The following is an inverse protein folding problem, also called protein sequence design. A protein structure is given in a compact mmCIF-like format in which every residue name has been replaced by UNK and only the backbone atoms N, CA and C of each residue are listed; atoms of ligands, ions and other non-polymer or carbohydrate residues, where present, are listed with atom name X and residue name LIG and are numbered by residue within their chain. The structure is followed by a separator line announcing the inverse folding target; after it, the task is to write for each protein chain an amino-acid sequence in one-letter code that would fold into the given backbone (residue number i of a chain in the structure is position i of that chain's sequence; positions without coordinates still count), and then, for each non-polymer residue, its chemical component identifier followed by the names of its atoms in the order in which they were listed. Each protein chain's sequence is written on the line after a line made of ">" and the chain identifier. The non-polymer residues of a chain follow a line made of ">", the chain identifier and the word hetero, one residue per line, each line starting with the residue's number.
data_IF_919115274643
#
_entry.id   IF_919115274643
#
_cell.length_a   1.000
_cell.length_b   1.000
_cell.length_c   1.000
_cell.angle_alpha   90.00
_cell.angle_beta   90.00
_cell.angle_gamma   90.00
#
_symmetry.space_group_name_H-M   'P 1'
#
loop_
_entity.id
_entity.type
_entity.pdbx_description
1 polymer ?
#
# COMPACT_ATOMS: atom_id res chain seq x y z
N UNK A 1 20.50 -24.99 16.88
CA UNK A 1 19.21 -24.14 17.10
C UNK A 1 18.25 -25.67 17.24
N UNK A 2 17.03 -25.42 18.25
CA UNK A 2 16.40 -26.18 18.96
C UNK A 2 15.07 -26.78 18.07
N UNK A 3 14.78 -27.75 17.57
CA UNK A 3 13.70 -28.20 16.49
C UNK A 3 12.32 -27.70 16.98
N UNK A 4 12.08 -27.32 17.84
CA UNK A 4 10.46 -27.01 18.81
C UNK A 4 10.83 -25.71 17.87
N UNK A 5 11.77 -24.47 17.46
CA UNK A 5 11.22 -23.35 16.71
C UNK A 5 11.23 -23.30 15.18
N UNK A 6 11.57 -24.51 14.84
CA UNK A 6 11.10 -24.93 13.64
C UNK A 6 9.47 -25.45 13.47
N UNK A 7 9.21 -26.08 14.37
CA UNK A 7 7.42 -26.28 14.64
C UNK A 7 6.54 -25.28 14.68
N UNK A 8 6.97 -24.05 15.66
CA UNK A 8 5.72 -22.92 15.98
C UNK A 8 5.45 -22.41 14.70
N UNK A 9 6.89 -21.85 13.61
CA UNK A 9 6.72 -21.12 12.72
C UNK A 9 6.02 -21.55 11.76
N UNK A 10 6.11 -23.10 11.55
CA UNK A 10 5.46 -23.82 10.61
C UNK A 10 3.99 -24.28 10.28
N UNK A 11 3.72 -23.95 11.28
CA UNK A 11 1.96 -24.20 10.77
C UNK A 11 1.18 -23.33 11.68
N UNK A 12 1.40 -21.98 11.36
CA UNK A 12 0.62 -21.28 12.01
C UNK A 12 -0.02 -20.31 10.47
N UNK A 13 -1.45 -20.48 10.55
CA UNK A 13 -2.38 -20.08 9.23
C UNK A 13 -1.67 -18.90 8.95
N UNK A 14 -1.47 -18.52 7.99
CA UNK A 14 -1.36 -16.71 7.80
C UNK A 14 -2.51 -16.05 8.27
N UNK A 15 -3.43 -16.52 7.75
CA UNK A 15 -4.83 -15.88 8.32
C UNK A 15 -4.66 -15.58 9.59
N UNK A 16 -4.24 -16.53 10.63
CA UNK A 16 -3.91 -16.48 11.74
C UNK A 16 -2.54 -15.32 12.67
N UNK A 17 -1.96 -15.67 11.49
CA UNK A 17 -0.76 -14.22 11.76
C UNK A 17 -1.13 -12.82 11.23
N UNK A 18 -2.49 -12.83 10.39
CA UNK A 18 -2.38 -11.64 10.09
C UNK A 18 -3.49 -10.80 11.47
N UNK A 19 -4.65 -11.44 11.55
CA UNK A 19 -5.30 -11.39 12.70
C UNK A 19 -4.37 -11.50 14.08
N UNK A 20 -3.64 -12.19 14.10
CA UNK A 20 -2.69 -12.06 15.77
C UNK A 20 -2.36 -10.27 15.57
N UNK A 21 -1.95 -9.85 14.28
CA UNK A 21 -0.87 -8.68 13.76
C UNK A 21 -1.69 -7.55 14.24
N UNK A 22 -3.23 -7.25 13.81
CA UNK A 22 -4.21 -6.37 13.71
C UNK A 22 -4.72 -6.48 15.26
N UNK A 23 -4.88 -7.44 16.16
CA UNK A 23 -5.14 -7.49 17.51
C UNK A 23 -3.99 -6.80 18.44
N UNK A 24 -2.60 -7.48 17.79
CA UNK A 24 -1.57 -6.65 18.31
C UNK A 24 -1.31 -5.56 18.66
N UNK A 25 -1.11 -4.97 17.17
CA UNK A 25 -1.55 -3.49 16.44
C UNK A 25 -2.42 -2.74 17.34
N UNK A 26 -3.50 -3.28 17.11
CA UNK A 26 -4.84 -2.10 18.11
C UNK A 26 -4.81 -2.14 19.40
N UNK A 27 -3.99 -3.05 20.06
CA UNK A 27 -3.98 -3.06 21.83
C UNK A 27 -2.92 -2.22 21.46
N UNK A 28 -1.77 -2.69 21.09
CA UNK A 28 -0.68 -1.56 21.42
C UNK A 28 -1.34 -0.11 21.35
N UNK A 29 -2.11 0.10 20.16
CA UNK A 29 -2.19 1.43 19.65
C UNK A 29 -3.26 2.01 21.26
N UNK A 30 -4.29 1.48 21.80
CA UNK A 30 -4.88 1.45 22.45
C UNK A 30 -3.93 2.02 24.14
N UNK A 31 -3.02 1.10 24.32
CA UNK A 31 -2.23 1.54 25.80
C UNK A 31 -1.42 2.89 25.77
N UNK A 32 -0.82 3.17 23.95
CA UNK A 32 -0.02 4.14 23.50
C UNK A 32 -0.47 5.45 23.48
N UNK A 33 -1.54 5.20 23.44
CA UNK A 33 -2.93 6.81 22.61
C UNK A 33 -3.32 6.89 24.14
N UNK A 34 -3.30 6.32 25.31
CA UNK A 34 -3.73 6.50 26.64
C UNK A 34 -2.61 7.48 27.77
N UNK A 35 -1.47 6.32 27.25
CA UNK A 35 -0.49 6.72 27.92
C UNK A 35 0.13 8.26 26.83
N UNK A 36 -0.04 8.46 26.07
CA UNK A 36 0.36 10.35 25.89
C UNK A 36 -0.84 10.96 25.90
N UNK A 37 -1.34 10.60 26.66
CA UNK A 37 -2.68 11.84 27.25
C UNK A 37 -3.09 12.71 25.96
N UNK A 38 -4.48 13.27 26.33
CA UNK A 38 -5.33 14.60 24.86
C UNK A 38 -4.72 16.05 25.42
N UNK A 39 -5.00 16.58 24.50
CA UNK A 39 -4.63 17.98 24.51
C UNK A 39 -5.36 18.01 25.97
N UNK A 40 -4.09 19.38 26.84
CA UNK A 40 -5.13 20.13 27.60
C UNK A 40 -6.34 20.93 27.56
N UNK A 41 -7.44 20.55 28.68
CA UNK A 41 -8.66 21.27 28.39
C UNK A 41 -9.60 20.23 27.06
N UNK A 42 -9.04 19.32 26.37
CA UNK A 42 -10.23 18.59 25.75
C UNK A 42 -10.87 17.96 27.33
N UNK A 43 -11.91 16.79 27.10
CA UNK A 43 -12.74 16.21 27.76
C UNK A 43 -12.00 14.97 27.69
N UNK A 44 -11.43 14.40 28.76
CA UNK A 44 -11.06 12.78 28.60
C UNK A 44 -12.21 11.85 28.49
N UNK A 45 -11.46 11.29 27.16
CA UNK A 45 -13.03 10.54 26.44
C UNK A 45 -12.46 8.59 27.18
N UNK A 46 -13.80 8.13 27.03
CA UNK A 46 -13.61 6.92 27.87
C UNK A 46 -12.80 5.88 27.38
N UNK A 47 -12.23 4.72 28.35
CA UNK A 47 -11.60 4.09 28.00
C UNK A 47 -11.70 2.92 26.60
N UNK A 48 -13.12 2.75 26.50
CA UNK A 48 -13.79 2.23 25.54
C UNK A 48 -13.55 3.29 24.15
N UNK A 49 -13.68 4.54 24.32
CA UNK A 49 -13.62 5.30 22.83
C UNK A 49 -12.14 5.20 22.10
N UNK A 50 -11.04 5.08 23.64
CA UNK A 50 -9.54 4.83 22.87
C UNK A 50 -9.38 3.37 22.11
N UNK A 51 -9.94 2.21 22.60
CA UNK A 51 -9.88 1.42 21.82
C UNK A 51 -10.64 0.99 20.46
N UNK A 52 -11.97 1.83 20.20
CA UNK A 52 -12.39 1.97 19.41
C UNK A 52 -11.74 2.59 18.45
N UNK A 53 -11.00 3.58 18.62
CA UNK A 53 -9.82 4.44 17.77
C UNK A 53 -8.72 3.86 17.73
N UNK A 54 -8.37 3.34 18.37
CA UNK A 54 -7.07 2.36 18.17
C UNK A 54 -7.29 0.99 17.35
N UNK A 55 -8.48 0.37 17.34
CA UNK A 55 -8.76 -0.47 16.45
C UNK A 55 -9.13 0.54 14.83
N UNK A 56 -9.61 1.29 14.68
CA UNK A 56 -10.60 1.90 13.85
C UNK A 56 -9.14 2.49 13.08
N UNK A 57 -8.09 3.04 13.46
CA UNK A 57 -6.80 3.58 13.04
C UNK A 57 -6.00 2.85 12.48
N UNK A 58 -5.68 1.67 13.39
CA UNK A 58 -5.22 0.04 12.84
C UNK A 58 -5.62 -0.82 11.83
N UNK A 59 -7.12 -0.55 11.73
CA UNK A 59 -7.41 -1.09 10.09
C UNK A 59 -8.23 -0.49 9.18
N UNK A 60 -7.45 0.91 9.30
CA UNK A 60 -7.62 2.19 7.91
C UNK A 60 -9.57 2.12 8.06
N UNK A 61 -10.02 2.68 9.14
CA UNK A 61 -11.98 2.10 8.89
C UNK A 61 -12.19 3.73 9.16
N UNK A 62 -11.38 4.70 9.57
CA UNK A 62 -11.64 5.70 9.86
C UNK A 62 -13.01 6.46 10.99
N UNK A 63 -13.40 5.37 11.26
CA UNK A 63 -14.78 5.88 12.86
C UNK A 63 -13.83 6.47 13.84
N UNK A 64 -14.13 7.21 14.27
CA UNK A 64 -14.18 7.46 15.55
C UNK A 64 -15.09 8.37 16.13
N UNK A 65 -14.90 7.89 17.67
CA UNK A 65 -15.78 8.62 18.88
C UNK A 65 -15.00 9.72 19.18
N UNK A 66 -13.81 9.70 19.28
CA UNK A 66 -13.37 11.00 19.91
C UNK A 66 -13.08 12.08 18.63
N UNK A 67 -13.32 13.10 18.91
CA UNK A 67 -13.02 14.67 18.12
C UNK A 67 -11.63 14.51 17.85
N UNK A 68 -11.00 14.67 16.35
CA UNK A 68 -9.72 14.66 16.08
C UNK A 68 -8.89 15.65 16.50
N UNK A 69 -9.44 17.03 16.91
CA UNK A 69 -8.80 18.07 17.67
C UNK A 69 -8.36 17.98 18.86
N UNK A 70 -9.55 16.89 20.03
CA UNK A 70 -9.10 16.45 20.98
C UNK A 70 -7.85 15.88 21.00
N UNK A 71 -7.22 15.16 20.25
CA UNK A 71 -5.98 14.47 20.11
C UNK A 71 -4.97 15.63 20.48
N UNK A 72 -4.09 15.11 21.26
CA UNK A 72 -2.70 15.77 21.08
C UNK A 72 -1.71 16.00 20.06
N UNK A 73 -1.01 16.53 19.79
CA UNK A 73 -0.35 16.38 18.43
C UNK A 73 0.82 15.35 18.39
N UNK A 74 1.02 14.43 19.35
CA UNK A 74 1.86 13.47 20.07
C UNK A 74 1.00 11.91 19.39
N UNK A 75 -0.18 12.19 19.78
CA UNK A 75 -1.58 10.98 19.65
C UNK A 75 -1.84 11.02 17.94
N UNK A 76 -1.85 12.14 17.08
CA UNK A 76 -2.05 12.31 16.05
C UNK A 76 -0.61 11.54 15.24
N UNK A 77 0.16 11.87 15.70
CA UNK A 77 1.80 11.33 14.96
C UNK A 77 1.65 9.66 15.33
N UNK A 78 1.23 9.53 16.52
CA UNK A 78 1.16 7.87 16.74
C UNK A 78 0.18 7.13 16.05
N UNK A 79 -0.94 7.93 15.99
CA UNK A 79 -2.34 7.21 14.63
C UNK A 79 -1.38 7.76 13.22
N UNK A 80 -1.23 8.24 12.63
CA UNK A 80 0.17 8.15 11.42
C UNK A 80 0.61 7.26 11.59
N UNK A 81 1.25 6.90 12.58
CA UNK A 81 2.22 5.17 12.73
C UNK A 81 1.09 4.61 12.65
N UNK A 82 0.16 4.07 13.40
CA UNK A 82 -0.89 3.11 13.41
C UNK A 82 -1.70 2.82 11.81
N UNK A 83 -1.65 3.73 11.17
CA UNK A 83 -2.49 4.43 9.75
C UNK A 83 -1.27 3.63 8.91
N UNK A 84 -0.15 4.22 8.80
CA UNK A 84 1.08 3.30 7.92
C UNK A 84 1.13 2.10 7.92
N UNK A 85 1.15 1.73 9.13
CA UNK A 85 1.50 0.14 9.78
C UNK A 85 0.37 -1.21 9.23
N UNK A 86 -0.66 -0.10 9.85
CA UNK A 86 -1.77 -1.09 9.56
C UNK A 86 -2.48 -1.50 8.22
N UNK A 87 -2.06 0.08 6.99
CA UNK A 87 -2.63 -0.46 5.72
C UNK A 87 -1.73 -1.48 5.19
N UNK A 88 -2.82 -1.61 4.02
CA UNK A 88 -3.25 -2.98 3.04
C UNK A 88 -1.69 -2.82 2.34
N UNK A 89 -1.17 -2.09 2.01
CA UNK A 89 -0.16 -2.16 1.06
C UNK A 89 1.31 -2.07 1.80
N UNK A 90 1.29 -1.54 3.26
CA UNK A 90 2.51 -1.69 3.65
C UNK A 90 2.18 -3.19 3.90
N UNK A 91 1.20 -3.80 5.16
CA UNK A 91 1.07 -5.04 5.28
C UNK A 91 1.64 -5.96 4.00
N UNK A 92 1.23 -5.85 2.90
CA UNK A 92 1.56 -6.86 1.67
C UNK A 92 3.03 -6.58 1.58
N UNK A 93 3.73 -5.30 1.16
CA UNK A 93 5.16 -5.20 0.94
C UNK A 93 5.81 -6.24 2.36
N UNK A 94 5.47 -5.93 3.49
CA UNK A 94 5.98 -6.53 4.41
C UNK A 94 6.28 -8.21 4.31
N UNK A 95 5.06 -8.60 4.02
CA UNK A 95 4.53 -10.01 3.34
C UNK A 95 5.66 -10.73 2.36
N UNK A 96 5.59 -9.73 1.39
CA UNK A 96 6.55 -9.72 0.32
C UNK A 96 7.97 -9.70 0.62
N UNK A 97 8.57 -9.01 1.56
CA UNK A 97 9.78 -8.63 1.71
C UNK A 97 10.16 -10.02 2.41
N UNK A 98 9.21 -10.40 3.12
CA UNK A 98 9.34 -12.29 4.40
C UNK A 98 10.00 -12.75 3.03
N UNK A 99 9.06 -12.83 2.30
CA UNK A 99 8.82 -14.00 1.57
C UNK A 99 10.52 -13.44 0.47
N UNK A 100 10.64 -12.46 0.18
CA UNK A 100 12.52 -12.44 -0.65
C UNK A 100 13.19 -12.84 0.45
N UNK A 101 13.47 -12.22 1.79
CA UNK A 101 13.92 -13.01 2.80
C UNK A 101 14.19 -14.57 2.65
N UNK A 102 12.62 -15.00 2.56
CA UNK A 102 12.81 -16.10 2.48
C UNK A 102 14.20 -16.93 1.85
N UNK A 103 13.33 -16.89 0.57
CA UNK A 103 14.15 -16.84 -0.66
C UNK A 103 15.83 -16.80 -1.06
N UNK A 104 15.46 -15.82 -0.20
CA UNK A 104 17.84 -15.51 -0.25
C UNK A 104 18.01 -16.41 0.48
N UNK A 105 17.51 -16.58 1.58
CA UNK A 105 18.38 -17.53 2.59
C UNK A 105 18.35 -18.89 2.34
N UNK A 106 17.24 -19.21 1.47
CA UNK A 106 17.10 -21.02 0.85
C UNK A 106 18.10 -21.13 -0.17
N UNK A 107 18.57 -19.82 -1.09
CA UNK A 107 19.14 -19.99 -2.26
C UNK A 107 21.11 -19.90 -1.63
N UNK A 108 21.20 -19.43 -0.44
CA UNK A 108 22.46 -19.24 0.32
C UNK A 108 22.46 -20.46 0.94
N UNK A 109 21.56 -20.85 1.37
CA UNK A 109 21.94 -22.27 2.10
C UNK A 109 22.01 -23.43 1.15
N UNK A 110 21.67 -23.50 -0.03
CA UNK A 110 21.99 -24.02 -1.47
C UNK A 110 23.19 -24.09 -1.69
N UNK A 111 23.68 -23.08 -1.88
CA UNK A 111 25.08 -22.58 -2.65
C UNK A 111 25.97 -22.92 -1.70
N UNK A 112 25.93 -23.00 0.12
CA UNK A 112 27.13 -23.34 0.65
C UNK A 112 26.86 -24.72 0.84
N UNK A 113 25.77 -25.47 0.65
CA UNK A 113 25.90 -27.03 0.83
C UNK A 113 26.35 -27.45 -0.79
N UNK A 114 26.14 -27.01 -2.15
CA UNK A 114 27.33 -27.11 -3.27
C UNK A 114 28.53 -27.09 -2.70
N UNK A 115 28.88 -26.21 -2.06
CA UNK A 115 30.36 -25.58 -1.78
C UNK A 115 31.03 -26.96 -1.06
N UNK A 116 30.37 -27.17 -0.37
CA UNK A 116 30.69 -28.17 0.82
C UNK A 116 30.23 -29.60 0.18
N UNK A 117 30.01 -30.00 -0.74
CA UNK A 117 30.21 -31.04 -1.28
C UNK A 117 31.21 -31.19 -2.18
N UNK A 118 31.58 -29.78 -3.11
CA UNK A 118 32.75 -30.20 -3.48
C UNK A 118 33.96 -29.99 -2.88
N UNK A 119 33.66 -29.64 -1.32
CA UNK A 119 35.29 -29.18 -0.95
C UNK A 119 35.42 -30.79 -0.38
N UNK A 120 34.38 -31.97 -0.38
CA UNK A 120 34.49 -33.31 0.39
C UNK A 120 35.49 -34.30 -1.12
N UNK A 121 36.79 -34.48 -1.06
CA UNK A 121 37.76 -35.64 -1.73
C UNK A 121 36.87 -37.03 -1.59
N UNK A 122 36.43 -37.64 -2.47
CA UNK A 122 36.01 -38.95 -2.46
C UNK A 122 37.62 -39.57 -2.44
N UNK A 123 37.43 -40.59 -1.33
CA UNK A 123 38.52 -40.94 -1.32
C UNK A 123 38.31 -42.43 -1.62
N UNK A 124 38.24 -42.81 -3.01
CA UNK A 124 37.91 -44.27 -3.78
C UNK A 124 39.75 -44.43 -3.69
N UNK A 125 39.98 -46.07 -3.30
CA UNK A 125 40.88 -46.56 -3.26
C UNK A 125 41.75 -46.76 -4.56
N UNK A 126 42.86 -46.91 -4.62
CA UNK A 126 43.31 -47.14 -6.38
C UNK A 126 43.29 -48.10 -6.70
N UNK A 127 42.62 -48.18 -8.52
CA UNK A 127 42.10 -48.96 -8.76
C UNK A 127 42.45 -48.79 -10.41
N UNK A 128 43.72 -49.34 -10.65
CA UNK A 128 44.64 -49.45 -12.19
C UNK A 128 43.38 -49.37 -12.86
N UNK A 129 44.09 -48.37 -14.18
CA UNK A 129 44.06 -48.24 -15.28
C UNK A 129 43.56 -47.22 -16.75
N UNK A 130 44.78 -46.71 -16.98
CA UNK A 130 45.34 -46.41 -18.64
C UNK A 130 43.97 -45.86 -19.19
N UNK A 131 44.97 -44.27 -19.45
CA UNK A 131 44.71 -43.34 -21.10
C UNK A 131 43.88 -43.65 -21.46
N UNK A 132 43.08 -42.71 -21.95
CA UNK A 132 42.54 -42.47 -23.33
C UNK A 132 41.94 -40.87 -23.19
N UNK A 133 43.30 -40.17 -23.94
CA UNK A 133 43.18 -39.18 -24.30
C UNK A 133 42.07 -38.58 -25.06
N UNK A 134 40.70 -38.25 -25.26
CA UNK A 134 39.47 -38.09 -26.42
C UNK A 134 39.89 -36.42 -25.87
N UNK A 135 40.70 -36.24 -27.08
CA UNK A 135 40.33 -34.41 -27.35
C UNK A 135 39.09 -34.11 -27.82
N UNK A 136 38.46 -33.59 -27.24
CA UNK A 136 37.20 -33.21 -27.66
C UNK A 136 37.21 -31.50 -27.59
N UNK A 137 37.24 -31.83 -28.73
CA UNK A 137 37.11 -30.11 -29.84
C UNK A 137 35.47 -30.38 -29.53
N UNK A 138 34.85 -29.26 -28.75
CA UNK A 138 33.39 -29.35 -29.09
C UNK A 138 33.12 -28.01 -28.95
N UNK A 139 32.36 -26.91 -29.83
CA UNK A 139 31.69 -25.93 -29.78
C UNK A 139 30.33 -26.43 -29.11
N UNK A 140 30.29 -25.96 -27.89
CA UNK A 140 29.16 -26.28 -27.35
C UNK A 140 27.79 -25.19 -27.85
N UNK A 141 27.37 -25.58 -28.84
CA UNK A 141 26.00 -25.39 -29.24
C UNK A 141 24.69 -26.71 -29.15
N UNK A 142 25.02 -26.96 -27.53
CA UNK A 142 24.62 -27.95 -27.63
C UNK A 142 23.00 -26.85 -26.65
N UNK A 143 22.20 -27.39 -27.02
CA UNK A 143 20.67 -26.70 -26.30
C UNK A 143 20.69 -27.21 -24.83
N UNK A 144 20.50 -26.03 -23.96
CA UNK A 144 20.31 -26.92 -22.56
C UNK A 144 19.63 -27.49 -22.12
N UNK A 145 20.13 -28.52 -21.23
CA UNK A 145 19.42 -29.68 -21.11
C UNK A 145 18.27 -29.53 -20.09
N UNK A 146 17.21 -30.23 -19.84
CA UNK A 146 16.02 -29.93 -19.27
C UNK A 146 16.14 -29.18 -17.62
N UNK A 147 16.83 -29.83 -16.76
CA UNK A 147 17.05 -29.76 -15.59
C UNK A 147 17.85 -28.09 -15.37
N UNK A 148 18.73 -27.68 -16.31
CA UNK A 148 19.65 -26.79 -16.52
C UNK A 148 18.02 -25.15 -16.69
N UNK A 149 17.69 -25.97 -17.66
CA UNK A 149 16.32 -24.26 -17.74
C UNK A 149 16.10 -24.41 -16.70
N UNK A 150 15.69 -25.32 -16.05
CA UNK A 150 14.20 -24.62 -14.48
C UNK A 150 15.48 -24.37 -13.84
N UNK A 151 16.75 -24.64 -13.61
CA UNK A 151 17.52 -24.36 -12.34
C UNK A 151 17.59 -22.55 -13.03
N UNK A 152 17.92 -22.09 -14.25
CA UNK A 152 17.78 -21.09 -14.52
C UNK A 152 16.81 -20.14 -14.16
N UNK A 153 15.79 -20.45 -14.35
CA UNK A 153 14.34 -19.97 -14.27
C UNK A 153 14.23 -19.92 -12.99
N UNK A 154 14.51 -20.58 -11.75
CA UNK A 154 14.29 -20.73 -10.49
C UNK A 154 15.42 -19.23 -9.55
N UNK A 155 16.67 -19.45 -10.29
CA UNK A 155 17.84 -18.59 -10.15
C UNK A 155 17.09 -17.03 -10.29
N UNK A 156 16.60 -16.79 -11.46
CA UNK A 156 15.79 -15.81 -11.81
C UNK A 156 14.40 -15.35 -11.16
N UNK A 157 14.05 -15.70 -11.05
CA UNK A 157 12.52 -15.86 -10.44
C UNK A 157 12.90 -15.13 -8.49
N UNK A 158 14.29 -15.86 -8.22
CA UNK A 158 14.53 -15.53 -6.78
C UNK A 158 14.89 -14.28 -6.65
N UNK A 159 15.76 -14.03 -7.58
CA UNK A 159 16.16 -12.09 -7.74
C UNK A 159 14.94 -11.55 -8.60
N UNK A 160 14.29 -11.90 -9.15
CA UNK A 160 13.25 -11.03 -9.19
C UNK A 160 12.30 -10.65 -7.89
N UNK A 161 12.04 -11.82 -7.45
CA UNK A 161 11.18 -11.37 -5.81
C UNK A 161 11.86 -10.55 -4.84
N UNK A 162 13.13 -10.35 -5.06
CA UNK A 162 14.02 -9.64 -4.06
C UNK A 162 13.62 -8.41 -4.57
N UNK A 163 14.17 -8.16 -6.22
CA UNK A 163 13.57 -6.77 -6.78
C UNK A 163 12.91 -6.52 -6.55
N UNK A 164 11.44 -7.23 -6.63
CA UNK A 164 10.57 -6.71 -6.56
C UNK A 164 10.08 -6.01 -4.73
N UNK A 165 10.61 -6.82 -4.27
CA UNK A 165 10.37 -6.67 -2.29
C UNK A 165 11.36 -4.82 -2.62
N UNK A 166 12.59 -4.57 -3.38
CA UNK A 166 13.08 -3.43 -3.47
C UNK A 166 12.20 -1.97 -3.94
N UNK A 167 11.48 -2.27 -5.20
CA UNK A 167 10.43 -2.01 -5.84
C UNK A 167 9.24 -0.55 -4.83
N UNK A 168 8.43 -2.34 -4.08
CA UNK A 168 7.31 -1.88 -3.71
C UNK A 168 8.37 -0.89 -2.19
N UNK A 169 9.01 -1.13 -1.43
CA UNK A 169 9.55 -0.71 -0.31
C UNK A 169 10.25 0.92 -1.07
N UNK A 170 10.53 0.89 -2.07
CA UNK A 170 10.90 2.40 -2.52
C UNK A 170 9.48 3.41 -2.93
N UNK A 171 8.84 2.58 -3.77
CA UNK A 171 7.50 3.18 -3.97
C UNK A 171 6.58 3.69 -2.50
N UNK A 172 6.59 3.04 -1.82
CA UNK A 172 5.77 3.94 -0.47
C UNK A 172 6.58 4.83 0.24
N UNK A 173 7.84 4.74 0.15
CA UNK A 173 8.96 5.72 0.85
C UNK A 173 8.95 6.94 -0.31
N UNK A 174 9.08 7.14 -1.23
CA UNK A 174 8.66 7.68 -2.51
C UNK A 174 7.49 8.56 -2.35
N UNK A 175 6.43 7.96 -2.45
CA UNK A 175 4.85 8.67 -2.45
C UNK A 175 4.75 8.94 -1.11
N UNK A 176 4.78 8.73 -0.12
CA UNK A 176 4.90 9.16 1.23
C UNK A 176 5.78 10.69 1.55
N UNK A 177 7.06 10.84 0.69
CA UNK A 177 7.53 11.87 1.30
C UNK A 177 7.46 13.00 -0.02
N UNK A 178 6.94 12.22 -1.05
CA UNK A 178 6.66 13.70 -2.12
C UNK A 178 5.27 14.20 -1.21
N UNK A 179 3.99 13.42 -0.92
CA UNK A 179 3.61 13.75 -0.23
C UNK A 179 3.14 14.79 0.52
N UNK A 180 3.97 14.58 1.89
CA UNK A 180 4.14 14.90 2.93
C UNK A 180 4.73 16.48 2.62
N UNK A 181 6.06 15.86 1.46
CA UNK A 181 6.39 17.33 1.33
C UNK A 181 6.12 18.52 0.43
N UNK A 182 4.87 17.98 -0.47
CA UNK A 182 3.53 19.20 -1.68
C UNK A 182 3.11 19.58 -0.44
N UNK A 183 2.41 18.76 0.65
CA UNK A 183 1.17 19.08 1.82
C UNK A 183 1.93 20.12 2.65
N UNK A 184 3.18 19.89 2.42
CA UNK A 184 3.56 20.61 4.03
C UNK A 184 4.54 22.15 3.34
N UNK A 185 4.88 21.63 1.91
CA UNK A 185 5.16 23.13 1.53
C UNK A 185 4.13 24.07 1.17
N UNK A 186 3.22 23.34 0.83
CA UNK A 186 1.33 23.88 0.62
C UNK A 186 0.60 24.92 1.67
N UNK A 187 0.79 24.30 2.99
CA UNK A 187 0.26 24.76 3.85
C UNK A 187 1.42 25.66 4.58
N UNK A 188 2.63 25.73 4.71
CA UNK A 188 3.21 26.75 5.07
C UNK A 188 3.36 28.16 3.84
N UNK A 189 2.91 28.04 2.78
CA UNK A 189 2.89 28.88 1.68
C UNK A 189 1.46 29.57 1.97
N UNK A 190 0.66 28.72 2.41
CA UNK A 190 -1.03 29.55 1.78
C UNK A 190 -1.07 30.10 3.59
N UNK A 191 -1.54 31.38 3.69
CA UNK A 191 -2.08 31.84 4.58
C UNK A 191 -3.40 31.18 5.34
N UNK A 192 -4.21 31.17 4.77
CA UNK A 192 -5.74 30.69 4.54
C UNK A 192 -5.13 29.54 5.36
N UNK A 193 -4.68 28.16 5.08
CA UNK A 193 -4.39 26.95 5.41
C UNK A 193 -3.95 26.93 6.25
N UNK A 194 -2.66 27.58 6.77
CA UNK A 194 -1.80 28.11 8.14
C UNK A 194 -2.28 28.36 9.20
N UNK A 195 -3.51 29.46 8.66
CA UNK A 195 -4.53 29.78 9.93
C UNK A 195 -4.98 29.34 10.37
N UNK A 196 -6.11 28.41 9.62
CA UNK A 196 -6.95 27.16 10.35
C UNK A 196 -6.21 26.32 10.50
N UNK A 197 -4.48 26.10 10.70
CA UNK A 197 -4.22 25.09 11.85
C UNK A 197 -3.57 25.97 12.85
N UNK A 198 -3.36 26.77 12.67
CA UNK A 198 -2.88 27.56 14.26
C UNK A 198 -3.87 28.10 15.09
N UNK A 199 -5.25 28.25 14.52
CA UNK A 199 -6.53 28.31 15.32
C UNK A 199 -6.78 27.38 16.32
N UNK A 200 -6.78 26.52 15.02
CA UNK A 200 -6.92 24.73 15.68
C UNK A 200 -5.97 24.15 16.90
N UNK A 201 -4.71 24.59 16.64
CA UNK A 201 -3.84 24.31 17.15
C UNK A 201 -2.96 23.01 17.19
N UNK A 202 -3.33 22.90 16.16
CA UNK A 202 -2.67 21.51 14.95
C UNK A 202 -1.13 22.22 14.36
N UNK A 203 0.19 21.75 14.66
CA UNK A 203 1.11 21.38 14.13
C UNK A 203 1.11 21.04 12.45
N UNK A 204 1.87 22.49 11.52
CA UNK A 204 1.62 22.26 10.09
C UNK A 204 2.58 20.95 10.14
N UNK A 205 3.31 20.47 10.31
CA UNK A 205 3.76 18.99 10.42
C UNK A 205 3.52 18.13 10.33
N UNK A 206 2.71 17.51 11.75
CA UNK A 206 1.96 17.05 11.52
C UNK A 206 0.35 16.71 11.15
N UNK A 207 -0.30 18.09 10.89
CA UNK A 207 -1.00 17.41 9.47
C UNK A 207 -0.38 17.11 8.54
N UNK A 208 0.71 17.91 7.96
CA UNK A 208 0.91 16.97 6.41
C UNK A 208 1.29 15.60 7.07
N UNK A 209 1.61 15.45 7.73
CA UNK A 209 2.24 14.03 8.00
C UNK A 209 0.74 12.62 7.98
N UNK A 210 0.09 13.32 8.57
CA UNK A 210 -1.06 12.52 8.78
C UNK A 210 -2.24 13.00 7.75
N UNK A 211 -2.34 13.88 7.37
CA UNK A 211 -3.20 13.62 6.02
C UNK A 211 -2.64 12.75 5.02
N UNK A 212 -1.50 12.76 4.76
CA UNK A 212 -0.34 12.21 3.66
C UNK A 212 -1.02 10.88 3.93
N UNK A 213 -0.32 9.92 4.64
CA UNK A 213 -0.65 8.58 5.54
C UNK A 213 -2.03 8.43 4.96
N UNK A 214 -3.00 8.71 5.73
CA UNK A 214 -4.88 8.86 5.93
C UNK A 214 -4.78 8.61 4.56
N UNK A 215 -4.77 9.44 3.53
CA UNK A 215 -5.02 9.85 1.79
C UNK A 215 -4.47 8.42 1.31
N UNK A 216 -2.90 8.47 1.48
CA UNK A 216 -2.56 7.50 0.77
C UNK A 216 -3.56 5.89 1.25
N UNK A 217 -3.22 5.67 2.10
CA UNK A 217 -4.16 4.06 3.47
C UNK A 217 -5.85 4.11 2.66
N UNK A 218 -6.02 5.45 1.86
CA UNK A 218 -7.56 5.45 2.16
C UNK A 218 -8.39 5.57 3.29
N UNK A 219 -7.53 5.85 4.43
CA UNK A 219 -7.96 5.76 5.44
C UNK A 219 -9.02 6.81 5.68
N UNK A 220 -9.25 7.90 5.81
CA UNK A 220 -10.21 8.90 5.71
C UNK A 220 -10.09 9.94 7.19
N UNK A 221 -9.26 9.88 8.40
CA UNK A 221 -9.40 10.40 8.78
C UNK A 221 -8.20 11.61 8.46
N UNK A 222 -8.91 13.03 9.36
CA UNK A 222 -8.18 14.29 8.92
C UNK A 222 -7.96 14.91 10.10
N UNK A 223 -6.83 15.37 10.59
CA UNK A 223 -7.07 16.12 11.91
C UNK A 223 -8.00 17.19 12.34
N UNK A 224 -8.72 17.85 11.83
CA UNK A 224 -9.58 18.51 12.04
C UNK A 224 -11.13 17.92 12.07
N UNK A 225 -11.89 18.31 12.89
CA UNK A 225 -13.22 17.91 13.17
C UNK A 225 -14.17 17.52 12.12
N UNK A 226 -13.81 18.75 11.32
CA UNK A 226 -14.72 18.91 9.96
C UNK A 226 -14.01 18.12 8.70
N UNK A 227 -13.45 17.42 9.27
CA UNK A 227 -12.62 16.79 7.97
C UNK A 227 -12.04 18.25 7.40
N UNK A 228 -12.17 17.56 5.47
CA UNK A 228 -11.48 18.52 4.67
C UNK A 228 -12.69 19.42 4.31
N UNK A 229 -13.47 19.39 4.87
CA UNK A 229 -14.55 21.14 4.57
C UNK A 229 -14.09 22.48 5.22
N UNK A 230 -13.26 22.52 6.31
CA UNK A 230 -12.69 23.76 6.67
C UNK A 230 -11.56 24.41 5.50
N UNK A 231 -11.39 23.01 4.79
CA UNK A 231 -10.33 23.54 3.83
C UNK A 231 -10.57 23.52 1.83
N UNK A 232 -12.75 23.64 1.95
CA UNK A 232 -13.34 23.71 0.96
C UNK A 232 -12.99 24.26 -0.28
N UNK A 233 -11.94 25.51 -0.04
CA UNK A 233 -11.57 26.57 -1.12
C UNK A 233 -10.41 26.40 -1.46
N UNK A 234 -9.44 25.89 -0.55
CA UNK A 234 -8.31 25.23 -0.70
C UNK A 234 -8.07 23.97 -1.60
N UNK A 235 -8.19 24.74 -2.94
CA UNK A 235 -8.41 23.64 -4.16
C UNK A 235 -7.24 23.00 -5.00
N UNK A 236 -5.97 23.92 -4.78
CA UNK A 236 -4.37 23.00 -4.72
C UNK A 236 -4.46 22.29 -3.51
N UNK A 237 -4.65 22.26 -2.35
CA UNK A 237 -4.53 20.96 -1.89
C UNK A 237 -4.64 19.85 -1.90
N UNK A 238 -6.47 19.90 -2.27
CA UNK A 238 -7.21 18.92 -3.28
C UNK A 238 -7.02 18.20 -3.94
N UNK A 239 -6.32 19.13 -5.00
CA UNK A 239 -5.41 18.45 -6.25
C UNK A 239 -3.99 17.82 -5.72
N UNK A 240 -3.68 18.07 -4.88
CA UNK A 240 -2.34 17.34 -4.36
C UNK A 240 -2.39 16.32 -3.58
N UNK A 241 -4.13 15.87 -2.75
CA UNK A 241 -4.13 15.18 -2.35
C UNK A 241 -5.24 13.76 -3.21
N UNK A 242 -5.45 14.26 -4.37
CA UNK A 242 -6.30 13.21 -5.40
C UNK A 242 -5.61 12.37 -5.90
N UNK A 243 -4.20 12.26 -6.57
CA UNK A 243 -3.28 11.70 -7.25
C UNK A 243 -2.44 10.99 -5.86
N UNK A 244 -3.01 11.52 -4.61
CA UNK A 244 -2.27 10.71 -3.55
C UNK A 244 -3.07 9.25 -2.87
N UNK A 245 -4.39 9.83 -2.94
CA UNK A 245 -5.37 8.65 -2.94
C UNK A 245 -5.84 7.89 -4.10
N UNK A 246 -5.35 7.95 -5.33
CA UNK A 246 -5.44 6.97 -6.31
C UNK A 246 -3.93 6.10 -6.53
N UNK A 247 -2.66 6.60 -6.30
CA UNK A 247 -1.92 5.85 -6.13
C UNK A 247 -1.73 4.84 -4.85
N UNK A 248 -2.59 5.31 -3.89
CA UNK A 248 -2.95 4.01 -2.37
C UNK A 248 -3.81 2.82 -3.21
N UNK A 249 -4.55 2.68 -1.93
CA UNK A 249 -4.87 0.96 -2.25
C UNK A 249 -5.56 1.05 -3.79
N UNK A 250 -6.80 2.04 -4.29
CA UNK A 250 -7.37 2.22 -5.18
C UNK A 250 -6.72 1.49 -7.04
N UNK A 251 -5.36 2.35 -6.70
CA UNK A 251 -4.23 1.83 -7.80
C UNK A 251 -3.30 1.58 -7.89
N UNK A 252 -3.04 1.07 -6.45
CA UNK A 252 -1.82 0.59 -6.12
C UNK A 252 -1.37 -0.84 -7.30
N UNK A 253 -1.92 -1.70 -7.67
CA UNK A 253 -1.30 -2.35 -8.77
C UNK A 253 -0.54 -2.54 -9.87
N UNK A 254 -1.86 -1.44 -10.33
CA UNK A 254 -1.64 -0.70 -12.12
C UNK A 254 -0.40 0.12 -11.81
N UNK A 255 -0.35 1.01 -10.41
CA UNK A 255 0.85 1.55 -10.54
C UNK A 255 2.42 0.82 -9.91
N UNK A 256 1.87 0.67 -8.67
CA UNK A 256 3.35 -0.76 -9.27
C UNK A 256 3.68 -1.47 -10.59
N UNK A 257 3.03 -1.99 -11.23
CA UNK A 257 3.47 -2.50 -12.74
C UNK A 257 3.77 -1.39 -13.52
N UNK A 258 3.30 -0.11 -13.23
CA UNK A 258 4.12 1.19 -14.28
C UNK A 258 5.84 1.03 -13.71
N UNK A 259 5.79 1.09 -12.09
CA UNK A 259 7.25 0.98 -11.66
C UNK A 259 8.34 -0.08 -12.14
N UNK A 260 7.72 -1.17 -12.57
CA UNK A 260 8.46 -2.67 -12.45
C UNK A 260 8.44 -2.17 -14.25
N UNK A 261 7.66 -1.31 -15.03
CA UNK A 261 8.34 -1.05 -16.26
C UNK A 261 9.25 -0.11 -16.51
N UNK A 262 9.30 0.96 -15.65
CA UNK A 262 9.74 2.26 -15.74
C UNK A 262 11.45 1.96 -14.96
N UNK A 263 11.10 1.07 -14.25
CA UNK A 263 12.49 0.99 -13.56
C UNK A 263 13.31 -0.11 -14.42
N UNK A 264 12.47 -1.45 -15.14
CA UNK A 264 13.44 -2.07 -16.47
C UNK A 264 13.95 -1.23 -17.31
N UNK A 265 12.94 0.15 -17.77
CA UNK A 265 13.34 1.06 -18.38
C UNK A 265 14.49 1.42 -19.08
N UNK A 266 14.97 2.40 -17.39
CA UNK A 266 15.81 3.01 -16.74
C UNK A 266 16.92 2.26 -16.33
N UNK A 267 16.76 0.88 -15.97
CA UNK A 267 18.48 0.20 -15.17
C UNK A 267 18.53 -1.44 -16.34
N UNK A 268 18.88 -1.33 -17.30
CA UNK A 268 19.13 -1.73 -18.40
C UNK A 268 20.01 -3.28 -17.11
N UNK A 269 20.71 -3.07 -16.42
CA UNK A 269 21.16 -4.21 -15.56
C UNK A 269 20.39 -4.99 -15.17
N UNK A 270 19.24 -4.75 -14.88
CA UNK A 270 17.73 -5.65 -14.38
C UNK A 270 17.11 -5.56 -14.80
N UNK A 271 16.88 -5.51 -16.50
CA UNK A 271 15.90 -5.59 -17.35
C UNK A 271 15.50 -7.09 -17.44
N UNK A 272 16.02 -7.93 -17.34
CA UNK A 272 15.58 -9.42 -17.62
C UNK A 272 14.86 -9.91 -16.18
N UNK A 273 14.70 -9.35 -14.95
CA UNK A 273 14.38 -8.99 -13.60
C UNK A 273 12.51 -8.80 -13.70
N UNK A 274 13.06 -7.28 -14.28
CA UNK A 274 11.55 -6.49 -14.21
C UNK A 274 10.71 -7.07 -15.58
N UNK A 275 11.32 -7.86 -16.58
CA UNK A 275 10.56 -8.48 -17.80
C UNK A 275 10.25 -9.85 -17.13
N UNK A 276 11.15 -10.47 -16.70
CA UNK A 276 10.04 -11.88 -15.80
C UNK A 276 9.20 -11.55 -14.98
N UNK A 277 9.28 -10.14 -14.12
CA UNK A 277 8.05 -9.53 -13.32
C UNK A 277 7.06 -9.52 -13.68
N UNK A 278 7.16 -9.24 -15.59
CA UNK A 278 5.89 -8.08 -16.19
C UNK A 278 5.34 -9.35 -16.58
N UNK A 279 6.17 -10.37 -17.43
CA UNK A 279 5.84 -11.23 -18.43
C UNK A 279 4.91 -12.82 -17.25
N UNK A 280 5.63 -13.42 -16.18
CA UNK A 280 5.64 -14.13 -15.33
C UNK A 280 5.02 -13.53 -14.13
N UNK A 281 3.84 -12.77 -13.81
CA UNK A 281 3.53 -12.16 -12.47
C UNK A 281 2.34 -13.40 -11.83
N UNK A 282 1.52 -14.11 -12.13
CA UNK A 282 1.24 -15.23 -11.70
C UNK A 282 1.84 -16.14 -11.07
N UNK A 283 3.10 -16.70 -11.46
CA UNK A 283 3.90 -17.47 -10.74
C UNK A 283 4.73 -16.71 -9.12
N UNK A 284 4.73 -15.44 -9.47
CA UNK A 284 5.86 -14.78 -8.52
C UNK A 284 4.42 -14.74 -7.41
N UNK A 285 2.84 -15.56 -7.41
CA UNK A 285 2.15 -15.28 -6.61
C UNK A 285 2.27 -14.04 -5.78
N UNK A 286 2.19 -12.59 -6.03
CA UNK A 286 2.13 -11.70 -5.39
C UNK A 286 1.17 -10.90 -5.59
N UNK A 287 -0.18 -10.79 -5.03
CA UNK A 287 -1.51 -10.22 -5.38
C UNK A 287 -1.53 -8.87 -6.18
N UNK A 288 -0.81 -8.41 -5.63
CA UNK A 288 -0.81 -6.64 -5.95
C UNK A 288 0.02 -6.58 -7.53
N UNK A 289 0.74 -7.26 -7.92
CA UNK A 289 1.46 -7.11 -9.36
C UNK A 289 0.40 -8.40 -10.14
N UNK A 290 -0.68 -7.53 -10.81
CA UNK A 290 -1.75 -8.17 -11.80
C UNK A 290 -0.77 -8.19 -12.92
N UNK A 291 -1.36 -9.16 -14.03
CA UNK A 291 -0.70 -9.69 -15.70
C UNK A 291 -1.32 -8.33 -16.22
N UNK A 292 -0.81 -7.68 -17.19
CA UNK A 292 -0.66 -6.60 -17.92
C UNK A 292 -2.27 -6.50 -18.43
N UNK A 293 -3.03 -7.63 -18.84
CA UNK A 293 -4.36 -7.21 -18.81
C UNK A 293 -5.29 -6.99 -17.96
N UNK A 294 -5.41 -7.42 -16.68
CA UNK A 294 -6.11 -7.35 -15.33
C UNK A 294 -5.63 -6.23 -14.96
N UNK A 295 -4.17 -5.52 -14.67
CA UNK A 295 -4.34 -4.48 -14.51
C UNK A 295 -4.50 -3.17 -15.59
N UNK A 296 -4.80 -3.46 -17.00
CA UNK A 296 -5.43 -2.63 -17.70
C UNK A 296 -7.29 -2.26 -17.82
N UNK A 297 -7.49 -3.48 -17.47
CA UNK A 297 -8.61 -3.52 -17.03
C UNK A 297 -9.53 -3.12 -15.80
N UNK A 298 -8.45 -2.92 -14.87
CA UNK A 298 -8.49 -2.47 -13.21
C UNK A 298 -8.32 -1.02 -13.40
N UNK A 299 -7.71 -0.17 -14.20
CA UNK A 299 -7.25 0.86 -14.29
C UNK A 299 -8.30 1.47 -15.22
N UNK A 300 -9.45 0.92 -16.42
CA UNK A 300 -10.48 1.38 -17.23
C UNK A 300 -11.31 1.25 -16.65
N UNK A 301 -11.47 0.46 -15.36
CA UNK A 301 -12.59 0.27 -14.43
C UNK A 301 -12.44 1.23 -13.42
N UNK A 302 -11.68 1.68 -13.00
CA UNK A 302 -11.53 2.68 -12.19
C UNK A 302 -11.87 4.22 -12.72
N UNK A 303 -10.97 4.41 -14.30
CA UNK A 303 -11.45 5.68 -14.85
C UNK A 303 -12.96 5.77 -14.90
N UNK A 304 -13.29 4.93 -15.66
CA UNK A 304 -15.22 4.44 -15.95
C UNK A 304 -15.95 5.20 -14.70
N UNK A 305 -15.79 4.27 -13.37
CA UNK A 305 -16.66 4.56 -12.50
C UNK A 305 -16.35 5.69 -11.83
N UNK A 306 -15.43 6.06 -12.01
CA UNK A 306 -15.28 8.13 -11.62
C UNK A 306 -15.95 8.74 -12.44
N UNK A 307 -15.10 8.61 -13.85
CA UNK A 307 -15.65 9.58 -14.80
C UNK A 307 -17.55 9.67 -14.78
N UNK A 308 -18.30 8.23 -14.33
CA UNK A 308 -19.31 8.28 -14.08
C UNK A 308 -19.83 8.77 -13.12
N UNK A 309 -19.40 8.61 -11.83
CA UNK A 309 -19.56 9.69 -10.72
C UNK A 309 -19.42 10.68 -10.65
N UNK A 310 -18.70 11.24 -11.11
CA UNK A 310 -18.33 12.42 -10.98
C UNK A 310 -19.78 13.71 -12.34
N UNK A 311 -19.50 13.06 -13.35
CA UNK A 311 -20.11 13.31 -13.77
C UNK A 311 -21.98 13.28 -13.62
N UNK A 312 -22.31 12.58 -13.10
CA UNK A 312 -23.57 12.14 -11.98
C UNK A 312 -23.56 13.43 -11.16
N UNK A 313 -22.55 13.18 -10.12
CA UNK A 313 -22.50 14.28 -9.01
C UNK A 313 -22.77 15.79 -9.57
N UNK A 314 -22.34 15.68 -10.71
CA UNK A 314 -22.14 17.49 -11.20
C UNK A 314 -23.44 17.55 -11.83
N UNK A 315 -24.40 16.19 -12.20
CA UNK A 315 -25.35 17.00 -12.94
C UNK A 315 -26.24 16.99 -11.42
N UNK A 316 -26.39 16.57 -10.71
CA UNK A 316 -27.42 16.20 -9.54
C UNK A 316 -27.21 17.15 -8.25
N UNK A 317 -25.53 17.67 -7.99
CA UNK A 317 -25.31 18.62 -6.94
C UNK A 317 -24.70 20.34 -7.17
N UNK A 318 -24.62 20.35 -8.61
CA UNK A 318 -24.17 21.48 -8.82
C UNK A 318 -24.86 22.76 -8.00
N UNK A 319 -26.40 22.47 -8.00
CA UNK A 319 -26.90 23.54 -6.92
C UNK A 319 -27.47 23.02 -5.84
N UNK A 320 -26.85 21.97 -5.02
CA UNK A 320 -26.89 21.77 -3.78
C UNK A 320 -26.35 22.62 -2.82
N UNK A 321 -26.79 22.61 -1.87
CA UNK A 321 -26.25 23.32 -0.66
C UNK A 321 -25.00 23.73 -0.08
N UNK A 322 -24.75 22.25 -0.22
CA UNK A 322 -23.18 22.10 -0.29
C UNK A 322 -22.00 23.00 -0.83
N UNK A 323 -22.85 22.79 -1.86
CA UNK A 323 -21.72 23.61 -3.10
C UNK A 323 -22.24 24.85 -3.13
N UNK A 324 -22.83 25.50 -2.23
CA UNK A 324 -23.08 27.68 -2.41
C UNK A 324 -21.87 27.91 -1.89
N UNK A 325 -21.88 29.11 -2.85
CA UNK A 325 -20.55 29.88 -2.06
C UNK A 325 -19.54 29.89 -2.97
N UNK A 326 -19.31 28.45 -3.38
CA UNK A 326 -17.83 28.04 -3.84
C UNK A 326 -17.78 28.31 -5.67
N UNK A 327 -17.22 28.88 -6.13
CA UNK A 327 -16.91 29.26 -7.41
C UNK A 327 -16.62 28.18 -8.64
N UNK A 328 -16.85 28.15 -9.90
CA UNK A 328 -16.94 27.07 -11.14
C UNK A 328 -16.18 26.42 -11.05
N UNK A 329 -14.45 26.46 -10.21
CA UNK A 329 -13.21 25.89 -10.27
C UNK A 329 -13.48 25.12 -8.71
N UNK A 330 -13.73 25.97 -7.84
CA UNK A 330 -13.56 25.24 -6.56
C UNK A 330 -14.75 24.37 -6.51
N UNK A 331 -16.23 24.41 -7.39
CA UNK A 331 -16.90 23.23 -7.58
C UNK A 331 -16.59 22.09 -8.03
N UNK A 332 -16.16 22.52 -9.56
CA UNK A 332 -15.27 21.34 -10.19
C UNK A 332 -14.06 20.52 -9.70
N UNK A 333 -13.59 20.99 -9.15
CA UNK A 333 -12.22 20.23 -8.32
C UNK A 333 -12.66 19.53 -7.37
N UNK A 334 -13.97 20.05 -6.01
CA UNK A 334 -14.52 19.39 -5.22
C UNK A 334 -15.06 18.60 -5.37
N UNK A 335 -16.02 18.45 -6.55
CA UNK A 335 -16.38 17.24 -6.99
C UNK A 335 -15.93 16.20 -7.57
N UNK A 336 -14.58 17.04 -7.68
CA UNK A 336 -13.93 15.28 -8.42
C UNK A 336 -13.08 14.74 -6.99
N UNK A 337 -13.13 16.18 -5.80
CA UNK A 337 -11.96 15.13 -4.46
C UNK A 337 -13.29 14.29 -3.74
N UNK A 338 -14.57 14.89 -3.85
CA UNK A 338 -15.44 14.12 -3.48
C UNK A 338 -15.74 12.64 -4.34
N UNK A 339 -16.02 12.45 -5.45
CA UNK A 339 -15.89 11.31 -6.18
C UNK A 339 -14.71 10.43 -5.80
N UNK A 340 -14.20 11.09 -5.78
CA UNK A 340 -12.27 10.14 -5.70
C UNK A 340 -12.37 9.54 -4.34
N UNK A 341 -12.54 10.31 -3.45
CA UNK A 341 -13.01 9.70 -2.12
C UNK A 341 -13.72 8.86 -1.54
N UNK A 342 -15.13 8.86 -2.49
CA UNK A 342 -16.12 8.11 -2.33
C UNK A 342 -15.90 6.56 -2.06
N UNK A 343 -14.56 6.25 -2.92
CA UNK A 343 -14.32 4.68 -2.84
C UNK A 343 -13.40 4.48 -1.45
N UNK A 344 -13.50 4.30 -0.04
CA UNK A 344 -13.49 3.91 0.75
C UNK A 344 -12.43 5.17 1.77
N UNK A 345 -11.98 5.89 1.01
CA UNK A 345 -11.03 6.99 1.46
C UNK A 345 -12.00 8.29 2.82
N UNK A 346 -12.84 8.36 2.46
CA UNK A 346 -13.56 8.69 3.69
C UNK A 346 -13.69 10.56 4.13
N UNK A 347 -12.81 11.21 2.71
CA UNK A 347 -12.59 12.90 3.32
C UNK A 347 -13.56 13.27 2.58
N UNK A 348 -14.01 14.22 2.67
CA UNK A 348 -15.50 14.90 2.66
C UNK A 348 -15.37 16.63 2.31
N UNK A 349 -14.74 17.22 1.26
CA UNK A 349 -15.26 19.20 1.65
C UNK A 349 -16.38 19.54 1.68
N UNK A 350 -17.74 18.48 1.90
CA UNK A 350 -18.87 18.80 2.55
C UNK A 350 -19.49 18.44 3.40
N UNK A 351 -20.58 18.95 3.85
CA UNK A 351 -21.60 17.86 4.66
C UNK A 351 -22.23 17.09 3.77
N UNK A 352 -22.41 15.60 4.16
CA UNK A 352 -22.61 14.62 3.00
C UNK A 352 -24.65 15.08 3.51
N UNK A 353 -24.90 15.58 4.56
CA UNK A 353 -26.28 15.98 4.65
C UNK A 353 -26.83 16.82 3.67
N UNK A 354 -26.37 17.97 2.96
CA UNK A 354 -26.55 18.72 2.46
C UNK A 354 -26.01 18.13 0.79
N UNK A 355 -26.24 17.29 0.45
CA UNK A 355 -25.82 16.70 -0.63
C UNK A 355 -27.42 15.91 -1.21
N UNK A 356 -27.52 15.94 -2.35
CA UNK A 356 -28.66 14.98 -2.43
C UNK A 356 -28.53 13.15 -2.33
N UNK A 357 -29.89 13.09 -2.11
CA UNK A 357 -30.03 11.74 -1.71
C UNK A 357 -29.72 10.81 -2.74
N UNK A 358 -29.74 10.68 -4.05
CA UNK A 358 -28.99 10.36 -5.24
C UNK A 358 -27.82 10.52 -5.43
N UNK A 359 -26.94 11.24 -4.83
CA UNK A 359 -25.68 11.42 -5.21
C UNK A 359 -25.10 10.61 -3.84
N UNK A 360 -25.89 10.31 -2.48
CA UNK A 360 -25.52 9.44 -1.38
C UNK A 360 -26.22 8.06 -1.87
N UNK A 361 -26.50 7.80 -2.38
CA UNK A 361 -26.80 6.76 -3.09
C UNK A 361 -25.39 6.00 -3.92
N UNK A 362 -25.19 6.70 -4.93
CA UNK A 362 -24.19 6.62 -5.67
C UNK A 362 -22.91 6.18 -5.07
N UNK A 363 -22.64 6.85 -3.88
CA UNK A 363 -21.43 6.42 -3.23
C UNK A 363 -21.63 5.67 -2.18
N UNK A 364 -22.55 5.34 -2.05
CA UNK A 364 -23.28 3.48 -0.82
C UNK A 364 -22.55 2.51 -2.25
N UNK A 365 -23.22 2.78 -3.14
CA UNK A 365 -22.82 1.79 -4.05
C UNK A 365 -21.08 1.53 -4.76
N UNK A 366 -21.07 2.99 -4.84
CA UNK A 366 -19.39 2.62 -5.26
C UNK A 366 -18.81 2.65 -3.99
N UNK A 367 -18.70 2.16 -2.97
CA UNK A 367 -18.26 1.52 -1.33
C UNK A 367 -17.89 0.31 -1.42
N UNK A 368 -19.59 -0.50 -2.09
CA UNK A 368 -19.76 -2.01 -2.33
C UNK A 368 -18.55 -2.63 -3.33
N UNK A 369 -18.21 -2.60 -4.39
CA UNK A 369 -17.16 -3.10 -5.32
C UNK A 369 -16.06 -3.58 -4.89
N UNK A 370 -15.57 -2.76 -3.88
CA UNK A 370 -13.96 -2.71 -3.08
C UNK A 370 -13.95 -4.22 -2.37
N UNK A 371 -15.27 -4.46 -2.14
CA UNK A 371 -14.97 -5.80 -1.47
C UNK A 371 -14.93 -7.02 -2.25
N UNK A 372 -15.90 -6.50 -3.42
CA UNK A 372 -15.87 -7.81 -3.94
C UNK A 372 -14.77 -8.41 -5.15
N UNK A 373 -13.57 -7.42 -5.18
CA UNK A 373 -12.66 -7.95 -5.98
C UNK A 373 -12.13 -9.20 -4.80
N UNK A 374 -12.46 -9.12 -3.89
CA UNK A 374 -11.94 -10.76 -3.27
C UNK A 374 -12.23 -12.27 -3.79
N UNK A 375 -12.64 -12.12 -4.61
CA UNK A 375 -13.77 -13.74 -5.18
C UNK A 375 -12.43 -14.03 -5.69
N UNK A 376 -11.86 -15.31 -5.40
CA UNK A 376 -10.86 -15.76 -6.04
C UNK A 376 -11.28 -16.47 -7.60
N UNK A 377 -10.57 -15.69 -8.46
CA UNK A 377 -10.25 -16.54 -9.73
C UNK A 377 -10.52 -18.08 -9.61
N UNK A 378 -11.75 -18.70 -10.47
CA UNK A 378 -12.02 -19.76 -10.08
C UNK A 378 -10.55 -20.98 -10.52
N UNK A 379 -10.32 -21.60 -9.44
CA UNK A 379 -9.36 -22.82 -10.08
C UNK A 379 -9.61 -23.07 -11.13
N UNK A 380 -8.67 -23.39 -11.93
CA UNK A 380 -8.75 -24.23 -13.58
C UNK A 380 -7.94 -25.29 -12.69
N UNK A 381 -8.69 -26.14 -12.32
CA UNK A 381 -8.86 -27.54 -12.28
C UNK A 381 -9.23 -28.20 -13.79
N UNK A 382 -8.27 -28.12 -14.62
CA UNK A 382 -8.64 -29.26 -15.77
C UNK A 382 -6.72 -29.97 -15.60
#
# INVERSE_FOLDING_TARGET
>A
MNPFNRFFVFRVNSFSLNLFYFLFLSFAGYWILIYLGTRPGADVPRTIDYVFTAVSTATDSSMSVIEMEAFSNSQLLFMTFLMFVGGEVFVSVVVLTLKAFRVRTKSRMAAEEEEKSRATPTSSPPGDHRHELELSVGKDDRAPSPSSIDDQERILESKSVQFLSFICLCYLIVIHIFGVALLSAYVTLSPSASRVLEDKGIKRLTFALFTAVSTFGSCGFIPTNENMIVFRHNTVMQLILIPQVLMGNTMFPPCLRLCVWLTGKLWKAKSDCTEYLLRKSKRIGFYHLLPGRESAWLTATVVIFLAVQFALFLGTDWWSEGLIGLNTVEKLVGALFLTVNARHSGETIVDLNTISAASLVVFVVMMVPSALYVLPSHEGRA
#
